data_IF_074985711686
#
_entry.id   IF_074985711686
#
_cell.length_a   1.000
_cell.length_b   1.000
_cell.length_c   1.000
_cell.angle_alpha   90.00
_cell.angle_beta   90.00
_cell.angle_gamma   90.00
#
_symmetry.space_group_name_H-M   'P 1'
#
loop_
_entity.id
_entity.type
_entity.pdbx_description
1 polymer ?
#
# COMPACT_ATOMS: atom_id res chain seq x y z
N UNK A 1 -3.66 18.01 1.87
CA UNK A 1 -4.68 16.83 0.79
C UNK A 1 -3.65 16.10 0.83
N UNK A 2 -4.32 14.86 0.42
CA UNK A 2 -3.54 13.35 0.40
C UNK A 2 -2.82 12.90 -0.34
N UNK A 3 -1.72 11.79 -0.31
CA UNK A 3 -0.50 11.71 -0.82
C UNK A 3 -0.54 11.29 -2.17
N UNK A 4 -0.26 11.19 -3.14
CA UNK A 4 -0.08 9.87 -4.59
C UNK A 4 0.82 9.01 -4.68
N UNK A 5 0.19 7.63 -4.31
CA UNK A 5 1.23 6.59 -3.83
C UNK A 5 0.79 5.42 -5.90
N UNK A 6 2.26 5.34 -6.58
CA UNK A 6 1.59 5.03 -7.53
C UNK A 6 2.12 3.64 -7.88
N UNK A 7 0.63 2.50 -7.53
CA UNK A 7 0.95 0.99 -8.40
C UNK A 7 1.41 0.61 -9.06
N UNK A 8 2.57 0.02 -9.17
CA UNK A 8 3.40 -0.15 -10.18
C UNK A 8 3.21 -1.77 -10.42
N UNK A 9 2.32 -2.53 -11.35
CA UNK A 9 2.30 -3.75 -11.45
C UNK A 9 2.71 -4.06 -12.65
N UNK A 10 3.66 -3.47 -13.76
CA UNK A 10 4.24 -3.91 -14.87
C UNK A 10 5.07 -5.47 -14.44
N UNK A 11 5.52 -5.72 -15.84
CA UNK A 11 6.64 -7.04 -15.87
C UNK A 11 7.84 -6.76 -15.94
N UNK A 12 7.91 -5.78 -16.75
CA UNK A 12 9.20 -6.18 -17.15
C UNK A 12 10.11 -4.95 -16.50
N UNK A 13 11.42 -5.03 -16.01
CA UNK A 13 12.23 -4.44 -15.04
C UNK A 13 12.51 -2.72 -15.48
N UNK A 14 13.00 -3.25 -17.36
CA UNK A 14 13.22 -1.81 -17.57
C UNK A 14 12.10 -0.46 -17.91
N UNK A 15 11.29 -1.14 -18.17
CA UNK A 15 9.92 -0.26 -18.10
C UNK A 15 9.49 0.19 -16.59
N UNK A 16 9.89 -1.09 -15.58
CA UNK A 16 9.42 -0.50 -14.27
C UNK A 16 10.39 0.98 -13.84
N UNK A 17 11.41 0.38 -13.87
CA UNK A 17 12.63 1.25 -13.68
C UNK A 17 12.32 2.98 -14.33
N UNK A 18 11.89 2.99 -15.77
CA UNK A 18 11.53 3.84 -16.49
C UNK A 18 10.42 4.75 -15.96
N UNK A 19 9.11 3.96 -15.90
CA UNK A 19 7.66 4.55 -15.72
C UNK A 19 8.10 5.02 -13.50
N UNK A 20 9.09 4.71 -13.33
CA UNK A 20 9.27 5.23 -11.68
C UNK A 20 9.78 6.50 -12.07
N UNK A 21 11.24 6.79 -12.31
CA UNK A 21 12.05 7.80 -12.49
C UNK A 21 10.95 9.03 -13.30
N UNK A 22 10.37 8.48 -14.01
CA UNK A 22 9.54 9.47 -15.35
C UNK A 22 8.44 10.17 -14.06
N UNK A 23 7.94 9.90 -13.52
CA UNK A 23 6.84 9.95 -12.48
C UNK A 23 7.15 10.43 -10.92
N UNK A 24 8.71 10.09 -10.75
CA UNK A 24 9.07 10.58 -9.00
C UNK A 24 8.92 12.04 -8.66
N UNK A 25 8.90 12.74 -9.66
CA UNK A 25 8.95 14.11 -9.47
C UNK A 25 7.44 14.19 -8.57
N UNK A 26 6.07 14.07 -9.03
CA UNK A 26 4.72 13.69 -8.60
C UNK A 26 4.28 12.79 -8.06
N UNK A 27 5.01 11.89 -7.61
CA UNK A 27 4.77 10.64 -6.45
C UNK A 27 4.79 10.85 -5.49
N UNK A 28 4.70 10.45 -4.26
CA UNK A 28 5.16 10.39 -2.98
C UNK A 28 5.88 9.45 -2.56
N UNK A 29 5.13 8.30 -2.73
CA UNK A 29 5.51 7.18 -2.44
C UNK A 29 5.03 5.96 -4.01
N UNK A 30 5.55 4.75 -3.91
CA UNK A 30 6.33 4.24 -4.84
C UNK A 30 5.35 2.30 -4.50
N UNK A 31 4.60 1.94 -5.20
CA UNK A 31 3.97 0.01 -4.41
C UNK A 31 4.05 -0.56 -5.24
N UNK A 32 5.00 -1.15 -4.99
CA UNK A 32 5.61 -2.61 -6.02
C UNK A 32 5.07 -3.85 -5.20
N UNK A 33 3.96 -4.43 -6.08
CA UNK A 33 3.14 -5.72 -6.02
C UNK A 33 4.00 -6.96 -6.30
N UNK A 34 3.83 -8.56 -6.37
CA UNK A 34 3.93 -9.45 -6.83
C UNK A 34 4.16 -9.86 -8.59
N UNK A 35 3.58 -8.61 -9.08
CA UNK A 35 3.60 -8.91 -10.76
C UNK A 35 5.38 -8.81 -10.80
N UNK A 36 5.38 -7.61 -10.52
CA UNK A 36 6.65 -7.30 -10.45
C UNK A 36 7.91 -8.24 -10.08
N UNK A 37 8.03 -8.17 -8.65
CA UNK A 37 8.61 -8.70 -8.17
C UNK A 37 8.90 -10.56 -8.66
N UNK A 38 7.88 -10.99 -9.25
CA UNK A 38 7.89 -12.85 -9.34
C UNK A 38 8.33 -12.22 -10.89
N UNK A 39 7.87 -11.77 -11.71
CA UNK A 39 8.58 -11.14 -12.83
C UNK A 39 9.90 -10.78 -13.03
N UNK A 40 10.93 -10.39 -12.02
CA UNK A 40 12.35 -10.16 -11.72
C UNK A 40 12.41 -10.24 -10.50
N UNK A 41 13.25 -9.61 -9.91
CA UNK A 41 13.27 -10.23 -8.39
C UNK A 41 13.39 -9.47 -7.69
N UNK A 42 13.74 -9.62 -6.06
CA UNK A 42 12.90 -8.59 -4.93
C UNK A 42 14.31 -7.67 -4.96
N UNK A 43 15.38 -7.83 -5.48
CA UNK A 43 16.58 -6.87 -5.59
C UNK A 43 15.97 -5.38 -6.23
N UNK A 44 15.05 -5.27 -7.17
CA UNK A 44 14.16 -4.44 -8.11
C UNK A 44 13.80 -3.04 -7.16
N UNK A 45 13.21 -3.56 -5.98
CA UNK A 45 12.92 -2.71 -4.95
C UNK A 45 14.02 -1.87 -4.75
N UNK A 46 15.36 -2.07 -4.66
CA UNK A 46 16.38 -1.28 -4.27
C UNK A 46 17.01 -0.25 -5.31
N UNK A 47 16.48 -1.28 -6.84
CA UNK A 47 17.25 -0.35 -7.68
C UNK A 47 16.53 0.92 -8.54
N UNK A 48 14.68 0.93 -8.09
CA UNK A 48 14.13 1.63 -8.20
C UNK A 48 14.16 2.71 -6.74
N UNK A 49 14.54 2.52 -5.86
CA UNK A 49 14.76 3.57 -4.86
C UNK A 49 15.89 4.38 -4.95
N UNK A 50 17.05 3.24 -5.36
CA UNK A 50 18.20 4.47 -5.18
C UNK A 50 18.22 5.37 -6.76
N UNK A 51 17.29 5.13 -7.89
CA UNK A 51 16.68 5.76 -9.09
C UNK A 51 16.14 7.21 -9.02
N UNK A 52 15.05 6.88 -7.62
CA UNK A 52 13.91 7.60 -7.47
C UNK A 52 14.10 8.29 -6.23
N UNK A 53 14.83 8.13 -4.95
CA UNK A 53 14.95 8.41 -3.66
C UNK A 53 13.56 8.24 -3.40
N UNK A 54 12.45 7.55 -4.02
CA UNK A 54 11.27 7.37 -3.19
C UNK A 54 11.13 6.53 -1.85
N UNK A 55 10.23 6.61 -1.11
CA UNK A 55 9.48 5.57 -0.83
C UNK A 55 8.96 4.32 -1.30
N UNK A 56 9.28 3.05 -0.92
CA UNK A 56 8.73 1.95 -1.68
C UNK A 56 8.10 1.22 -0.55
N UNK A 57 6.69 0.52 -0.86
CA UNK A 57 6.16 -0.35 -0.08
C UNK A 57 5.66 -1.14 -0.84
N UNK A 58 5.87 -2.47 0.00
CA UNK A 58 5.73 -3.83 -1.08
C UNK A 58 4.27 -4.23 -0.28
N UNK A 59 3.28 -4.46 -1.60
CA UNK A 59 2.27 -5.13 -1.62
C UNK A 59 1.89 -6.49 -1.55
N UNK A 60 2.27 -6.96 -0.96
CA UNK A 60 2.69 -8.42 -0.77
C UNK A 60 0.82 -9.35 -0.21
N UNK A 61 0.61 -8.15 0.40
CA UNK A 61 -0.78 -9.04 1.33
C UNK A 61 -0.32 -10.03 1.89
N UNK A 62 0.57 -9.86 2.80
CA UNK A 62 1.24 -11.48 3.79
C UNK A 62 0.14 -12.05 4.73
N UNK A 63 -0.12 -13.50 4.07
CA UNK A 63 -1.24 -13.72 4.95
C UNK A 63 -0.86 -15.70 4.94
N UNK A 64 -0.03 -15.90 5.98
CA UNK A 64 1.14 -16.87 6.44
C UNK A 64 0.75 -17.01 7.82
N UNK A 65 1.29 -18.00 8.20
CA UNK A 65 1.61 -17.97 9.85
C UNK A 65 2.69 -17.63 10.29
N UNK A 66 3.17 -17.37 11.56
CA UNK A 66 4.24 -16.04 12.56
C UNK A 66 5.74 -16.55 11.39
N UNK A 67 5.73 -17.84 11.80
CA UNK A 67 7.15 -18.03 11.39
C UNK A 67 7.03 -18.05 9.80
N UNK A 68 6.20 -18.10 8.91
CA UNK A 68 6.76 -17.61 7.26
C UNK A 68 6.21 -16.05 7.35
N UNK A 69 5.48 -15.61 8.05
CA UNK A 69 5.08 -14.07 7.64
C UNK A 69 6.75 -13.77 8.37
N UNK A 70 7.32 -14.20 9.29
CA UNK A 70 8.86 -13.63 9.84
C UNK A 70 9.81 -13.42 8.43
N UNK A 71 10.10 -14.60 7.87
CA UNK A 71 10.54 -14.98 6.70
C UNK A 71 10.69 -14.10 5.74
N UNK A 72 9.35 -13.77 5.07
CA UNK A 72 8.92 -12.97 4.08
C UNK A 72 8.98 -11.53 4.88
N UNK A 73 8.77 -11.35 6.10
CA UNK A 73 8.82 -9.38 6.36
C UNK A 73 10.51 -9.37 6.63
N UNK A 74 11.19 -10.64 7.10
CA UNK A 74 12.85 -10.08 6.74
C UNK A 74 13.53 -10.54 5.18
N UNK A 75 12.91 -10.64 4.25
CA UNK A 75 13.58 -10.74 3.20
C UNK A 75 13.56 -9.00 2.48
N UNK A 76 11.91 -8.92 2.75
CA UNK A 76 11.00 -7.82 1.84
C UNK A 76 11.69 -6.56 2.89
N UNK A 77 11.48 -6.53 4.05
CA UNK A 77 12.09 -4.94 4.69
C UNK A 77 13.52 -4.84 4.78
N UNK A 78 14.53 -5.66 4.19
CA UNK A 78 15.83 -5.80 3.47
C UNK A 78 15.77 -4.69 2.57
N UNK A 79 14.90 -4.30 1.90
CA UNK A 79 15.13 -3.27 1.09
C UNK A 79 13.69 -2.69 0.45
N UNK A 80 12.78 -2.99 1.22
CA UNK A 80 11.53 -2.01 1.34
C UNK A 80 11.37 -0.51 2.34
N UNK A 81 10.85 0.10 2.15
CA UNK A 81 10.46 0.90 3.49
C UNK A 81 9.06 0.68 4.39
N UNK A 82 8.31 -0.38 3.74
CA UNK A 82 7.35 -1.00 4.48
C UNK A 82 6.14 -2.12 3.42
N UNK A 83 5.55 -2.64 3.96
CA UNK A 83 5.01 -3.86 4.11
C UNK A 83 3.27 -4.19 4.25
N UNK A 84 3.10 -4.64 3.38
CA UNK A 84 1.28 -5.04 3.27
C UNK A 84 0.75 -6.33 3.97
N UNK A 85 0.61 -6.22 4.64
CA UNK A 85 -0.19 -7.82 4.95
C UNK A 85 -2.02 -7.46 5.68
N UNK A 86 -2.14 -9.22 5.23
CA UNK A 86 -3.69 -9.51 5.48
C UNK A 86 -3.70 -9.44 7.19
N UNK A 87 -5.18 -8.46 7.35
CA UNK A 87 -5.65 -8.99 8.75
C UNK A 87 -6.22 -10.07 9.58
N UNK A 88 -7.02 -10.63 8.24
CA UNK A 88 -7.93 -11.98 8.32
C UNK A 88 -6.93 -12.72 9.00
N UNK A 89 -5.73 -13.58 8.92
CA UNK A 89 -5.07 -13.85 9.18
C UNK A 89 -4.93 -14.00 10.61
N UNK A 90 -4.92 -13.37 11.46
CA UNK A 90 -5.07 -12.99 12.73
C UNK A 90 -3.99 -12.41 13.46
N UNK A 91 -3.71 -11.89 14.95
CA UNK A 91 -3.31 -10.75 15.39
C UNK A 91 -1.79 -11.56 15.44
N UNK A 92 -1.12 -13.04 15.49
CA UNK A 92 0.01 -13.47 15.91
C UNK A 92 0.69 -13.14 14.79
N UNK A 93 0.21 -13.55 13.47
CA UNK A 93 0.74 -13.44 12.35
C UNK A 93 1.08 -12.13 11.84
N UNK A 94 -0.14 -10.98 12.26
CA UNK A 94 0.51 -9.73 12.12
C UNK A 94 1.57 -9.60 12.97
N UNK A 95 1.48 -9.99 14.11
CA UNK A 95 2.41 -9.36 15.09
C UNK A 95 3.89 -9.72 14.89
N UNK A 96 3.82 -10.81 14.50
CA UNK A 96 5.43 -11.36 13.80
C UNK A 96 5.83 -10.75 12.61
N UNK A 97 4.96 -10.05 11.85
CA UNK A 97 5.82 -8.42 10.71
C UNK A 97 6.19 -7.60 11.88
N UNK A 98 5.02 -7.06 12.35
CA UNK A 98 5.83 -5.94 13.68
C UNK A 98 6.73 -6.00 14.22
N UNK A 99 6.99 -7.32 14.77
CA UNK A 99 8.41 -7.81 15.53
C UNK A 99 9.33 -7.92 14.55
N UNK A 100 9.49 -7.65 13.44
CA UNK A 100 10.78 -7.45 12.86
C UNK A 100 10.65 -6.14 12.17
N UNK A 101 9.66 -5.28 11.64
CA UNK A 101 9.92 -3.57 11.64
C UNK A 101 10.53 -3.06 13.30
N UNK A 102 10.19 -3.56 14.26
CA UNK A 102 10.48 -2.78 15.10
C UNK A 102 12.06 -3.39 15.60
N UNK A 103 12.71 -4.63 15.04
CA UNK A 103 14.31 -4.70 14.71
C UNK A 103 14.70 -3.66 13.65
N UNK A 104 14.48 -3.86 12.51
CA UNK A 104 15.15 -2.54 12.16
C UNK A 104 14.51 -0.87 12.63
N UNK A 105 13.87 -0.62 13.11
CA UNK A 105 13.68 0.75 14.38
C UNK A 105 14.80 1.14 15.48
N UNK A 106 15.11 -0.29 16.04
CA UNK A 106 16.07 -0.25 16.78
C UNK A 106 17.61 0.30 16.14
N UNK A 107 17.77 -0.25 14.96
CA UNK A 107 19.22 0.17 14.52
C UNK A 107 18.94 1.72 13.38
N UNK A 108 18.21 2.50 13.93
CA UNK A 108 17.88 4.20 13.16
C UNK A 108 16.97 3.42 11.81
N UNK A 109 16.60 2.43 11.50
CA UNK A 109 15.75 1.98 10.34
C UNK A 109 13.96 1.86 10.34
N UNK A 110 13.25 2.71 9.96
CA UNK A 110 11.86 2.94 10.96
C UNK A 110 11.16 1.78 9.24
N UNK A 111 10.66 1.04 9.74
CA UNK A 111 9.96 0.31 8.07
C UNK A 111 8.09 0.47 8.85
N UNK A 112 7.52 0.52 8.16
CA UNK A 112 5.95 0.61 8.42
C UNK A 112 5.11 -0.82 8.09
N UNK A 113 4.28 -1.13 9.12
CA UNK A 113 3.62 -1.83 8.38
C UNK A 113 2.39 -1.77 8.02
N UNK A 114 1.45 -1.94 7.28
CA UNK A 114 0.27 -1.27 6.85
C UNK A 114 -0.78 -3.00 6.69
N UNK A 115 -2.04 -2.90 7.24
CA UNK A 115 -2.62 -3.68 7.23
C UNK A 115 -3.91 -3.78 6.28
N UNK A 116 -4.01 -4.51 5.58
CA UNK A 116 -5.93 -4.86 4.97
C UNK A 116 -6.56 -4.90 5.88
N UNK A 117 -7.76 -4.36 5.75
CA UNK A 117 -8.46 -4.46 6.31
C UNK A 117 -10.39 -4.61 5.88
N UNK A 118 -9.84 -4.07 4.34
CA UNK A 118 -11.32 -4.49 2.93
C UNK A 118 -10.55 -4.08 1.96
N UNK A 119 -10.94 -5.20 0.68
CA UNK A 119 -10.69 -4.79 0.06
C UNK A 119 -11.26 -4.00 -1.31
N UNK A 120 -11.13 -3.70 -2.43
CA UNK A 120 -11.79 -2.93 -2.98
C UNK A 120 -12.78 -3.29 -4.27
N UNK A 121 -12.34 -4.92 -4.28
CA UNK A 121 -13.08 -5.49 -5.71
C UNK A 121 -14.51 -5.90 -4.67
N UNK A 122 -15.09 -6.33 -5.87
CA UNK A 122 -16.78 -7.15 -5.35
C UNK A 122 -16.49 -8.29 -4.29
N UNK A 123 -15.80 -8.71 -4.74
CA UNK A 123 -15.78 -10.87 -3.83
C UNK A 123 -15.34 -10.05 -2.09
N UNK A 124 -14.97 -9.01 -2.05
CA UNK A 124 -14.45 -8.48 -0.78
C UNK A 124 -15.91 -8.59 0.09
N UNK A 125 -17.08 -8.44 -0.40
CA UNK A 125 -18.15 -8.24 0.22
C UNK A 125 -18.65 -9.55 0.79
N UNK A 126 -17.91 -10.90 0.26
CA UNK A 126 -18.96 -11.82 0.75
C UNK A 126 -18.27 -12.26 2.43
N UNK A 127 -17.00 -11.89 2.10
CA UNK A 127 -16.34 -12.51 3.99
C UNK A 127 -15.29 -11.54 4.52
N UNK A 128 -15.14 -10.71 3.69
CA UNK A 128 -13.71 -9.48 4.13
C UNK A 128 -14.97 -8.59 5.05
N UNK A 129 -15.71 -7.69 3.85
CA UNK A 129 -16.70 -6.62 4.40
C UNK A 129 -17.33 -7.42 5.86
N UNK A 130 -18.02 -8.60 6.01
CA UNK A 130 -18.65 -8.83 7.40
C UNK A 130 -17.84 -8.21 8.85
N UNK A 131 -15.98 -8.81 8.26
CA UNK A 131 -15.23 -8.68 9.29
C UNK A 131 -14.83 -7.27 9.29
N UNK A 132 -14.34 -6.74 8.57
CA UNK A 132 -13.54 -6.06 8.19
C UNK A 132 -12.99 -5.31 9.74
N UNK A 133 -14.62 -4.22 9.95
CA UNK A 133 -14.95 -3.84 11.86
C UNK A 133 -13.95 -4.00 12.96
N UNK A 134 -13.93 -5.75 12.78
CA UNK A 134 -13.14 -6.17 13.82
C UNK A 134 -11.43 -6.47 13.37
N UNK A 135 -11.10 -6.53 12.04
CA UNK A 135 -10.13 -6.01 11.84
C UNK A 135 -9.57 -4.80 11.88
N UNK A 136 -10.18 -3.67 11.46
CA UNK A 136 -9.74 -2.45 11.76
C UNK A 136 -9.97 -2.47 13.18
N UNK A 137 -10.41 -2.95 14.01
CA UNK A 137 -10.20 -2.63 15.71
C UNK A 137 -8.47 -3.18 15.95
N UNK A 138 -7.99 -4.14 15.33
CA UNK A 138 -7.10 -5.20 15.15
C UNK A 138 -5.60 -4.04 14.81
N UNK A 139 -6.33 -3.53 14.19
CA UNK A 139 -5.43 -2.71 13.39
C UNK A 139 -4.66 -1.51 14.42
N UNK A 140 -5.94 -1.10 15.03
CA UNK A 140 -5.74 -0.05 16.27
C UNK A 140 -4.90 -0.70 17.60
N UNK A 141 -5.37 -1.44 18.12
CA UNK A 141 -5.03 -2.38 19.01
C UNK A 141 -3.12 -2.94 18.65
N UNK A 142 -2.74 -2.94 17.35
CA UNK A 142 -1.72 -3.10 17.36
C UNK A 142 -0.64 -2.12 16.83
N UNK A 143 -1.32 -0.80 16.94
CA UNK A 143 -0.77 0.45 16.01
C UNK A 143 0.22 0.23 15.31
N UNK A 144 -0.58 -0.45 14.00
CA UNK A 144 -0.07 -0.38 12.81
C UNK A 144 0.06 0.66 12.59
N UNK A 145 1.01 1.02 11.10
CA UNK A 145 1.57 2.45 10.56
C UNK A 145 0.16 2.86 9.56
N UNK A 146 -0.16 1.91 9.33
CA UNK A 146 -1.25 2.00 8.19
C UNK A 146 -2.15 1.21 7.87
N UNK A 147 -3.30 1.57 7.29
CA UNK A 147 -4.63 0.49 7.04
C UNK A 147 -4.68 0.73 5.12
N UNK A 148 -5.34 -0.64 4.47
CA UNK A 148 -6.01 -0.73 3.48
C UNK A 148 -7.25 -0.44 3.37
N UNK A 149 -8.02 0.24 3.01
CA UNK A 149 -9.14 0.49 2.96
C UNK A 149 -10.08 0.72 1.73
N UNK A 150 -11.34 0.17 1.33
CA UNK A 150 -11.58 0.60 0.19
C UNK A 150 -11.85 2.10 -0.60
N UNK A 151 -11.46 2.71 -1.98
CA UNK A 151 -11.96 3.88 -2.24
C UNK A 151 -13.19 3.61 -2.76
N UNK A 152 -13.56 2.15 -3.24
CA UNK A 152 -14.81 1.96 -4.00
C UNK A 152 -16.19 2.38 -2.93
N UNK A 153 -16.15 2.13 -2.13
CA UNK A 153 -17.14 2.59 -0.92
C UNK A 153 -16.56 3.69 0.21
N UNK A 154 -16.62 4.77 -0.01
CA UNK A 154 -16.33 5.92 0.53
C UNK A 154 -17.34 5.66 2.04
N UNK A 155 -17.83 5.15 2.42
CA UNK A 155 -18.79 5.22 3.65
C UNK A 155 -17.91 4.28 4.36
N UNK A 156 -17.57 3.11 3.84
CA UNK A 156 -17.11 1.76 4.51
C UNK A 156 -15.47 2.40 5.03
N UNK A 157 -14.52 2.98 3.78
CA UNK A 157 -13.41 3.65 4.01
C UNK A 157 -13.52 4.54 5.58
N UNK A 158 -14.61 5.73 5.37
CA UNK A 158 -14.55 6.33 6.71
C UNK A 158 -14.86 5.69 7.88
N UNK A 159 -15.86 4.75 8.00
CA UNK A 159 -15.98 4.01 8.72
C UNK A 159 -14.52 3.12 9.26
N UNK A 160 -14.01 2.41 8.64
CA UNK A 160 -12.36 2.00 8.65
C UNK A 160 -11.89 2.84 9.40
N UNK A 161 -11.31 3.79 9.05
CA UNK A 161 -10.60 5.17 8.94
C UNK A 161 -10.77 5.31 10.56
N UNK A 162 -12.12 5.75 11.07
CA UNK A 162 -12.38 6.02 12.57
C UNK A 162 -12.18 5.00 13.47
N UNK A 163 -12.30 3.74 12.89
CA UNK A 163 -12.16 2.49 14.02
C UNK A 163 -10.32 2.04 13.54
N UNK A 164 -9.79 2.24 12.93
CA UNK A 164 -8.45 1.92 12.97
C UNK A 164 -7.55 2.82 13.85
N UNK A 165 -7.88 4.27 14.05
CA UNK A 165 -7.49 5.32 14.59
C UNK A 165 -6.05 5.48 14.93
N UNK A 166 -5.35 6.82 14.33
CA UNK A 166 -3.88 6.95 14.34
C UNK A 166 -3.18 6.34 13.30
N UNK A 167 -3.76 5.25 12.41
CA UNK A 167 -3.23 4.64 11.28
C UNK A 167 -2.91 5.67 9.89
N UNK A 168 -2.72 5.57 9.38
CA UNK A 168 -2.65 5.92 8.07
C UNK A 168 -3.46 5.42 6.94
N UNK A 169 -4.30 5.83 6.21
CA UNK A 169 -5.18 4.92 5.10
C UNK A 169 -4.17 5.49 3.73
N UNK A 170 -4.32 3.78 3.58
CA UNK A 170 -3.92 3.69 1.75
C UNK A 170 -5.20 3.10 0.61
N UNK A 171 -5.88 3.77 0.12
CA UNK A 171 -7.23 4.02 -0.44
C UNK A 171 -6.89 3.36 -1.91
N UNK A 172 -6.84 1.91 -2.48
CA UNK A 172 -6.94 1.88 -3.69
C UNK A 172 -8.50 1.85 -4.63
N UNK A 173 -8.56 1.94 -5.82
CA UNK A 173 -9.83 1.98 -6.61
C UNK A 173 -9.89 3.02 -7.50
N UNK A 174 -9.34 4.13 -7.30
CA UNK A 174 -10.11 5.76 -8.01
C UNK A 174 -9.14 5.15 -9.05
N UNK A 175 -10.07 5.62 -10.14
CA UNK A 175 -9.99 5.68 -11.56
C UNK A 175 -10.54 4.36 -12.11
N UNK A 176 -9.75 3.43 -12.22
CA UNK A 176 -9.98 2.09 -13.05
C UNK A 176 -11.03 1.05 -12.05
N UNK A 177 -11.35 1.09 -11.05
CA UNK A 177 -12.54 0.35 -10.36
C UNK A 177 -13.63 1.29 -10.11
N UNK A 178 -13.58 2.75 -10.58
CA UNK A 178 -14.76 3.43 -10.31
C UNK A 178 -15.16 3.69 -9.10
N UNK A 179 -13.89 4.39 -8.10
CA UNK A 179 -14.03 4.82 -6.91
C UNK A 179 -14.10 6.49 -7.47
N UNK A 180 -15.03 6.78 -6.78
CA UNK A 180 -15.33 8.39 -7.13
C UNK A 180 -14.42 9.44 -6.19
N UNK A 181 -13.00 10.08 -6.73
CA UNK A 181 -12.29 10.91 -6.50
C UNK A 181 -12.59 11.85 -4.79
N UNK A 182 -13.58 12.57 -6.00
CA UNK A 182 -14.27 13.65 -4.78
C UNK A 182 -14.66 13.30 -3.44
N UNK A 183 -15.72 11.94 -3.41
CA UNK A 183 -16.28 11.23 -2.11
C UNK A 183 -15.15 10.61 -1.00
N UNK A 184 -14.07 10.66 -2.00
CA UNK A 184 -12.95 9.61 -1.11
C UNK A 184 -12.23 11.26 -0.71
N UNK A 185 -11.65 12.43 -1.54
CA UNK A 185 -11.42 13.11 -0.89
C UNK A 185 -11.83 13.86 0.38
N UNK A 186 -13.15 14.04 0.05
CA UNK A 186 -13.92 14.24 1.66
C UNK A 186 -13.01 13.68 2.90
N UNK A 187 -12.33 12.17 2.77
CA UNK A 187 -12.56 11.38 4.02
C UNK A 187 -10.68 11.23 4.40
N UNK A 188 -10.02 11.42 3.19
CA UNK A 188 -8.53 11.40 3.45
C UNK A 188 -8.21 12.62 3.80
N UNK A 189 -6.89 12.72 4.46
CA UNK A 189 -6.32 13.83 5.31
C UNK A 189 -4.92 13.58 4.44
N UNK A 190 -4.15 14.35 4.80
CA UNK A 190 -2.46 14.90 3.82
C UNK A 190 -1.61 13.66 4.26
N UNK A 191 -2.02 12.89 5.62
CA UNK A 191 -1.37 11.97 6.25
C UNK A 191 -1.81 10.64 5.16
N UNK A 192 -2.48 10.26 4.62
CA UNK A 192 -3.27 9.14 3.82
C UNK A 192 -3.16 9.29 2.40
N UNK A 193 -2.85 7.88 1.64
CA UNK A 193 -2.70 7.89 0.30
C UNK A 193 -3.69 7.87 -0.56
N UNK A 194 -4.06 8.47 -1.78
CA UNK A 194 -4.79 7.73 -3.09
C UNK A 194 -3.49 7.09 -3.97
N UNK A 195 -4.23 5.64 -3.88
CA UNK A 195 -3.60 4.56 -4.83
C UNK A 195 -4.04 4.52 -6.16
N UNK A 196 -3.02 5.08 -7.25
CA UNK A 196 -3.25 4.79 -8.66
C UNK A 196 -2.35 4.16 -9.50
N UNK A 197 -2.60 3.38 -10.24
CA UNK A 197 -1.93 2.11 -11.13
C UNK A 197 -2.49 2.56 -12.56
N UNK A 198 -3.39 1.47 -13.16
CA UNK A 198 -3.10 1.59 -14.31
C UNK A 198 -3.27 3.12 -15.29
N UNK A 199 -4.36 3.72 -14.60
CA UNK A 199 -4.08 5.52 -15.23
C UNK A 199 -3.18 6.22 -15.28
N UNK A 200 -1.85 5.68 -14.73
CA UNK A 200 -0.46 6.09 -15.00
C UNK A 200 0.18 5.23 -15.82
N UNK A 201 0.52 3.95 -15.01
CA UNK A 201 1.61 3.27 -15.99
C UNK A 201 1.15 2.79 -17.58
N UNK A 202 -0.12 2.40 -17.74
CA UNK A 202 -0.45 2.48 -19.26
C UNK A 202 -0.66 3.62 -20.01
N UNK A 203 -0.70 4.69 -19.14
CA UNK A 203 -0.60 6.01 -20.18
C UNK A 203 0.23 6.09 -20.71
N UNK A 204 0.36 6.44 -22.43
CA UNK A 204 1.17 7.11 -23.70
C UNK A 204 2.25 8.09 -22.52
N UNK A 205 2.03 8.43 -21.86
CA UNK A 205 2.96 9.54 -21.13
C UNK A 205 2.22 9.51 -19.45
N UNK A 206 3.35 8.59 -18.47
CA UNK A 206 3.00 8.35 -17.25
C UNK A 206 3.16 9.45 -16.26
N UNK A 207 4.41 10.62 -17.32
CA UNK A 207 4.97 11.58 -16.28
C UNK A 207 3.81 12.50 -16.34
N UNK A 208 2.89 12.76 -17.44
CA UNK A 208 1.58 13.71 -17.05
C UNK A 208 0.74 13.29 -16.64
N UNK A 209 0.46 12.01 -17.10
CA UNK A 209 -0.93 11.52 -16.09
C UNK A 209 -0.58 11.27 -14.59
N UNK A 210 0.97 11.12 -13.96
CA UNK A 210 0.70 11.33 -12.70
C UNK A 210 0.98 12.65 -11.87
N UNK A 211 1.20 13.42 -12.73
CA UNK A 211 1.24 15.42 -12.45
C UNK A 211 -0.16 15.50 -12.14
N UNK A 212 -1.49 15.02 -13.56
CA UNK A 212 -2.76 15.47 -13.67
C UNK A 212 -3.38 15.00 -11.75
N UNK A 213 -3.31 13.39 -11.66
CA UNK A 213 -3.69 13.05 -10.91
C UNK A 213 -3.06 13.86 -9.33
N UNK A 214 -1.48 14.30 -9.52
CA UNK A 214 -1.19 15.42 -8.27
C UNK A 214 -1.80 16.55 -7.72
N UNK A 215 -2.13 16.81 -8.95
CA UNK A 215 -2.98 18.40 -9.35
C UNK A 215 -4.63 18.62 -8.70
N UNK A 216 -4.95 16.92 -8.91
CA UNK A 216 -6.40 16.61 -8.54
C UNK A 216 -6.44 16.56 -7.11
N UNK A 217 -5.43 15.85 -6.17
CA UNK A 217 -5.51 15.54 -4.43
C UNK A 217 -5.54 17.16 -4.00
#
# INVERSE_FOLDING_TARGET
MPKLMLALDVLDESEAIKISEETSEYVDCIKIGYPLVLATDLGIIKRIKEKTNKEVICDFKVADIPATNEKIARLTLNYADGIICQGFVGLDSVKAIINVAEEYKQVGNSKKVIMVTEMSHEGAKSFMQPIANEIAKMAGKLNVDGIVAPSTRPTRLKELKEIANNAFVISPGVGAQGGDLQEVLKVLDENDYVIVGRAIYLNENPKESAKKYKELL
#
